data_IF_246080301355
#
_entry.id   IF_246080301355
#
_cell.length_a   1.000
_cell.length_b   1.000
_cell.length_c   1.000
_cell.angle_alpha   90.00
_cell.angle_beta   90.00
_cell.angle_gamma   90.00
#
_symmetry.space_group_name_H-M   'P 1'
#
loop_
_entity.id
_entity.type
_entity.pdbx_description
1 polymer ?
#
# COMPACT_ATOMS: atom_id res chain seq x y z
N UNK A 1 14.22 58.64 -25.36
CA UNK A 1 14.45 57.99 -24.34
C UNK A 1 14.72 56.78 -23.77
N UNK A 2 15.66 56.34 -23.75
CA UNK A 2 16.21 54.81 -22.78
C UNK A 2 15.31 54.00 -22.99
N UNK A 3 15.85 52.43 -23.57
CA UNK A 3 16.60 51.43 -23.08
C UNK A 3 16.15 50.89 -21.87
N UNK A 4 15.95 49.64 -21.43
CA UNK A 4 16.70 48.58 -21.66
C UNK A 4 16.10 47.19 -21.58
N UNK A 5 16.40 46.04 -22.46
CA UNK A 5 16.42 44.72 -21.47
C UNK A 5 16.28 43.89 -20.40
N UNK A 6 15.76 43.08 -19.90
CA UNK A 6 16.46 41.80 -19.65
C UNK A 6 15.79 40.39 -19.56
N UNK A 7 16.10 39.70 -20.27
CA UNK A 7 16.02 38.22 -20.38
C UNK A 7 16.19 37.48 -19.20
N UNK A 8 15.84 36.84 -18.52
CA UNK A 8 16.80 36.01 -17.03
C UNK A 8 16.04 34.39 -17.76
N UNK A 9 17.38 33.88 -18.33
CA UNK A 9 17.68 32.63 -18.21
C UNK A 9 17.69 31.98 -16.96
N UNK A 10 16.95 30.69 -16.77
CA UNK A 10 17.26 29.79 -15.71
C UNK A 10 18.04 28.44 -16.61
N UNK A 11 19.62 28.63 -15.39
CA UNK A 11 20.11 27.36 -15.42
C UNK A 11 19.84 25.66 -14.70
N UNK A 12 19.69 25.01 -15.55
CA UNK A 12 19.55 23.54 -15.37
C UNK A 12 20.91 23.43 -14.77
N UNK A 13 20.72 22.92 -13.05
CA UNK A 13 22.11 22.13 -12.64
C UNK A 13 21.66 20.25 -12.99
N UNK A 14 22.19 20.02 -13.77
CA UNK A 14 21.91 18.31 -14.11
C UNK A 14 23.24 18.13 -12.65
N UNK A 15 22.34 17.19 -11.85
CA UNK A 15 23.54 16.11 -11.20
C UNK A 15 23.01 14.80 -11.33
N UNK A 16 24.25 14.18 -12.09
CA UNK A 16 24.54 12.39 -12.13
C UNK A 16 25.62 12.34 -11.52
N UNK A 17 25.42 11.50 -10.55
CA UNK A 17 26.96 10.75 -10.31
C UNK A 17 26.87 9.62 -11.12
N UNK A 18 28.12 9.37 -11.86
CA UNK A 18 28.75 8.62 -12.47
C UNK A 18 29.31 7.37 -11.28
N UNK A 19 29.96 6.49 -12.09
CA UNK A 19 31.15 5.33 -11.82
C UNK A 19 30.61 4.41 -10.75
N UNK A 20 30.80 3.05 -10.81
CA UNK A 20 31.59 1.66 -11.17
C UNK A 20 32.19 1.55 -11.46
N UNK A 21 33.44 1.04 -11.08
CA UNK A 21 34.29 0.29 -11.22
C UNK A 21 34.94 -0.29 -9.98
N UNK A 22 35.39 -2.15 -9.75
CA UNK A 22 36.47 -2.94 -9.83
C UNK A 22 37.74 -2.33 -8.95
N UNK A 23 37.56 -3.38 -8.45
CA UNK A 23 39.33 -3.81 -7.88
C UNK A 23 39.30 -5.42 -7.50
N UNK A 24 40.51 -6.16 -8.14
CA UNK A 24 40.22 -7.94 -7.71
C UNK A 24 41.68 -8.07 -7.27
N UNK A 25 41.81 -8.96 -6.53
CA UNK A 25 42.88 -9.61 -6.46
C UNK A 25 44.11 -8.80 -5.41
N UNK A 26 44.80 -9.39 -4.54
CA UNK A 26 46.01 -10.81 -4.67
C UNK A 26 45.92 -10.48 -3.18
N UNK A 27 46.00 -12.09 -1.76
CA UNK A 27 46.49 -12.70 -2.43
C UNK A 27 47.89 -13.05 -1.24
N UNK A 28 47.98 -14.20 -0.02
CA UNK A 28 49.34 -14.55 0.31
C UNK A 28 49.74 -14.30 1.69
N UNK A 29 49.98 -15.53 2.13
CA UNK A 29 51.11 -15.85 3.70
C UNK A 29 50.24 -15.88 4.90
N UNK A 30 50.01 -16.55 5.84
CA UNK A 30 51.20 -17.61 6.01
C UNK A 30 50.26 -18.76 7.35
N UNK A 31 50.30 -19.60 7.34
CA UNK A 31 51.23 -20.98 8.05
C UNK A 31 50.32 -21.97 8.12
N UNK A 32 50.54 -23.42 7.54
CA UNK A 32 51.13 -24.65 7.98
C UNK A 32 50.33 -25.23 9.20
N UNK A 33 49.62 -26.53 8.89
CA UNK A 33 49.94 -27.46 8.98
C UNK A 33 50.21 -28.76 10.34
N UNK A 34 49.50 -28.80 10.83
CA UNK A 34 49.49 -29.93 11.81
C UNK A 34 48.07 -30.71 11.53
N UNK A 35 47.81 -31.99 11.50
CA UNK A 35 48.15 -33.37 11.83
C UNK A 35 47.39 -33.69 12.56
N UNK A 36 46.84 -35.23 11.70
CA UNK A 36 45.58 -35.51 11.29
C UNK A 36 46.01 -37.15 12.66
N UNK A 37 45.07 -37.26 13.42
CA UNK A 37 44.72 -38.54 13.86
C UNK A 37 45.21 -39.04 14.99
N UNK A 38 44.59 -39.42 16.29
CA UNK A 38 43.56 -40.60 16.35
C UNK A 38 44.88 -41.67 18.18
N UNK A 39 43.98 -41.62 19.20
CA UNK A 39 44.20 -43.10 19.65
C UNK A 39 42.86 -43.04 20.17
N UNK A 40 42.22 -44.45 20.10
CA UNK A 40 41.02 -44.87 20.82
C UNK A 40 41.87 -46.11 21.65
N UNK A 41 40.88 -45.82 23.12
CA UNK A 41 41.28 -46.64 24.07
C UNK A 41 41.06 -46.35 25.18
N UNK A 42 39.61 -46.38 26.48
CA UNK A 42 38.82 -47.61 26.67
C UNK A 42 37.53 -47.34 27.06
N UNK A 43 36.37 -48.11 27.05
CA UNK A 43 35.47 -49.01 27.76
C UNK A 43 34.26 -48.03 28.64
N UNK A 44 33.01 -47.76 28.22
CA UNK A 44 31.44 -48.32 28.67
C UNK A 44 31.19 -48.22 30.23
N UNK A 45 30.46 -47.64 30.31
CA UNK A 45 28.88 -47.52 29.96
C UNK A 45 28.00 -46.28 31.06
N UNK A 46 27.43 -45.73 30.07
CA UNK A 46 25.79 -46.27 29.99
C UNK A 46 24.91 -45.25 29.31
N UNK A 47 24.37 -45.58 28.32
CA UNK A 47 22.76 -45.07 27.88
C UNK A 47 22.31 -44.01 27.84
N UNK A 48 21.37 -43.77 27.19
CA UNK A 48 20.97 -41.96 26.56
C UNK A 48 19.67 -41.35 26.96
N UNK A 49 19.61 -40.24 26.96
CA UNK A 49 18.37 -38.95 27.39
C UNK A 49 17.50 -38.98 26.01
N UNK A 50 16.83 -39.82 25.69
CA UNK A 50 16.00 -38.60 24.82
C UNK A 50 15.11 -37.69 25.30
N UNK A 51 15.08 -36.61 24.61
CA UNK A 51 13.96 -35.85 23.96
C UNK A 51 13.16 -35.45 25.44
N UNK A 52 12.94 -34.93 26.12
CA UNK A 52 11.71 -33.74 26.76
C UNK A 52 12.16 -32.45 27.36
N UNK A 53 12.40 -31.34 26.39
CA UNK A 53 11.80 -29.93 26.47
C UNK A 53 11.31 -29.01 25.54
N UNK A 54 10.30 -29.66 25.20
CA UNK A 54 9.33 -28.77 24.42
C UNK A 54 8.31 -28.71 25.24
N UNK A 55 8.74 -28.04 26.25
CA UNK A 55 7.85 -27.58 27.98
C UNK A 55 7.34 -25.74 27.33
N UNK A 56 6.47 -25.35 26.35
CA UNK A 56 5.20 -24.38 27.05
C UNK A 56 5.79 -23.07 27.08
N UNK A 57 6.87 -22.34 25.78
CA UNK A 57 6.43 -20.77 26.11
C UNK A 57 4.83 -20.29 25.69
N UNK A 58 4.30 -20.76 26.36
CA UNK A 58 2.80 -20.04 26.06
C UNK A 58 2.85 -18.68 26.15
N UNK A 59 3.49 -18.41 24.25
CA UNK A 59 3.24 -16.41 24.24
C UNK A 59 2.41 -16.34 24.56
N UNK A 60 2.30 -15.02 25.60
CA UNK A 60 1.27 -14.18 26.27
C UNK A 60 0.34 -13.52 24.90
N UNK A 61 -0.77 -14.14 24.58
CA UNK A 61 -1.59 -13.63 23.66
C UNK A 61 -2.12 -12.11 23.44
N UNK A 62 -1.41 -10.99 23.40
CA UNK A 62 -1.63 -9.68 23.15
C UNK A 62 -3.07 -9.75 23.19
N UNK A 63 -3.83 -9.28 23.97
CA UNK A 63 -4.86 -8.63 22.92
C UNK A 63 -4.98 -7.39 22.19
N UNK A 64 -4.63 -8.06 20.76
CA UNK A 64 -3.66 -7.14 19.93
C UNK A 64 -5.51 -6.63 19.50
N UNK A 65 -5.91 -5.48 19.00
CA UNK A 65 -7.08 -4.73 18.55
C UNK A 65 -6.95 -5.27 17.24
N UNK A 66 -7.84 -5.75 16.63
CA UNK A 66 -8.50 -6.44 15.30
C UNK A 66 -7.79 -5.11 14.43
N UNK A 67 -6.85 -6.43 13.35
CA UNK A 67 -6.56 -5.11 12.04
C UNK A 67 -7.44 -4.16 11.57
N UNK A 68 -7.44 -3.30 10.90
CA UNK A 68 -8.24 -2.28 10.51
C UNK A 68 -7.96 -2.55 9.30
N UNK A 69 -9.48 -2.75 8.61
CA UNK A 69 -9.64 -3.54 7.49
C UNK A 69 -10.31 -2.31 6.41
N UNK A 70 -9.90 -1.16 7.00
CA UNK A 70 -9.91 0.01 6.05
C UNK A 70 -9.30 0.87 6.66
N UNK A 71 -9.33 2.12 6.06
CA UNK A 71 -8.43 3.13 6.24
C UNK A 71 -9.27 5.00 5.65
N UNK A 72 -8.72 5.78 6.12
CA UNK A 72 -9.07 7.22 5.73
C UNK A 72 -7.96 7.83 5.35
N UNK A 73 -7.81 8.95 5.19
CA UNK A 73 -6.56 9.21 4.22
C UNK A 73 -6.88 11.20 4.60
N UNK A 74 -6.91 11.76 5.38
CA UNK A 74 -6.71 12.95 5.75
C UNK A 74 -6.19 14.15 5.00
N UNK A 75 -4.61 13.39 5.12
CA UNK A 75 -3.74 14.08 4.67
C UNK A 75 -3.38 14.33 3.22
N UNK A 76 -4.58 13.48 2.52
CA UNK A 76 -4.34 13.25 1.02
C UNK A 76 -5.57 15.00 0.68
N UNK A 77 -6.28 15.34 1.72
CA UNK A 77 -7.14 16.20 1.76
C UNK A 77 -7.00 17.34 0.86
N UNK A 78 -5.71 18.05 0.91
CA UNK A 78 -4.63 18.57 0.00
C UNK A 78 -4.84 18.87 -1.70
N UNK A 79 -4.60 17.39 -2.00
CA UNK A 79 -4.78 17.20 -2.97
C UNK A 79 -6.02 17.28 -3.58
N UNK A 80 -6.99 16.42 -3.06
CA UNK A 80 -8.60 16.40 -3.92
C UNK A 80 -8.72 18.18 -3.27
N UNK A 81 -8.40 19.34 -3.06
CA UNK A 81 -8.51 20.56 -2.79
C UNK A 81 -7.74 21.17 -4.09
N UNK A 82 -6.86 20.59 -4.85
CA UNK A 82 -6.09 20.96 -5.45
C UNK A 82 -7.29 20.57 -6.71
N UNK A 83 -7.81 19.41 -6.88
CA UNK A 83 -8.30 18.87 -8.09
C UNK A 83 -10.11 19.73 -8.44
N UNK A 84 -10.07 20.59 -7.26
CA UNK A 84 -11.30 21.29 -6.93
C UNK A 84 -11.60 22.44 -7.17
N UNK A 85 -9.93 23.36 -7.02
CA UNK A 85 -9.97 24.89 -7.70
C UNK A 85 -10.53 24.71 -9.05
N UNK A 86 -10.81 25.82 -8.94
CA UNK A 86 -11.78 26.53 -10.57
C UNK A 86 -12.90 26.21 -10.41
N UNK A 87 -13.43 25.47 -9.97
CA UNK A 87 -15.14 24.55 -9.50
C UNK A 87 -15.72 25.16 -9.28
N UNK A 88 -14.97 26.54 -8.27
CA UNK A 88 -15.87 27.06 -7.06
C UNK A 88 -16.52 26.28 -5.89
N UNK A 89 -15.83 25.16 -5.46
CA UNK A 89 -16.15 24.03 -4.25
C UNK A 89 -15.33 24.24 -3.27
N UNK A 90 -15.66 24.30 -2.10
CA UNK A 90 -15.11 24.17 -1.00
C UNK A 90 -15.49 23.48 -0.16
N UNK A 91 -14.34 22.15 0.41
CA UNK A 91 -14.92 21.05 0.85
C UNK A 91 -14.13 20.83 2.25
N UNK A 92 -14.36 19.88 3.12
CA UNK A 92 -13.63 20.25 4.68
C UNK A 92 -13.82 18.11 4.68
N UNK A 93 -12.84 17.89 4.88
CA UNK A 93 -12.70 16.36 5.46
C UNK A 93 -12.89 16.18 6.57
N UNK A 94 -13.82 15.42 6.60
CA UNK A 94 -14.70 14.42 8.12
C UNK A 94 -14.38 13.27 7.99
N UNK A 95 -13.41 13.31 9.54
CA UNK A 95 -12.51 12.57 10.24
C UNK A 95 -13.57 11.59 10.91
N UNK A 96 -14.62 11.68 11.40
CA UNK A 96 -15.60 10.93 12.62
C UNK A 96 -17.29 10.56 11.55
N UNK A 97 -17.02 9.23 12.05
CA UNK A 97 -17.77 8.35 11.39
C UNK A 97 -19.40 7.96 12.10
N UNK A 98 -19.80 8.89 12.64
CA UNK A 98 -20.65 8.95 13.87
C UNK A 98 -22.27 9.32 12.69
N UNK A 99 -21.67 10.28 12.02
CA UNK A 99 -22.97 11.03 10.86
C UNK A 99 -23.61 9.86 9.86
N UNK A 100 -24.82 9.99 9.52
CA UNK A 100 -24.92 9.25 8.45
C UNK A 100 -24.68 10.31 6.89
N UNK A 101 -24.06 9.71 6.10
CA UNK A 101 -24.02 10.47 4.77
C UNK A 101 -25.05 10.70 4.35
N UNK A 102 -25.54 11.77 3.53
CA UNK A 102 -26.22 11.92 2.17
C UNK A 102 -26.10 11.52 1.22
N UNK A 103 -24.99 11.22 0.58
CA UNK A 103 -25.13 10.50 -0.26
C UNK A 103 -23.61 9.84 -0.52
N UNK A 104 -23.79 8.19 -1.00
CA UNK A 104 -22.53 7.56 -1.14
C UNK A 104 -21.76 6.79 -2.08
N UNK A 105 -20.92 6.93 -2.47
CA UNK A 105 -20.49 6.51 -3.83
C UNK A 105 -19.27 5.37 -4.01
N UNK A 106 -19.09 4.24 -4.22
CA UNK A 106 -18.15 3.55 -4.45
C UNK A 106 -17.68 2.91 -5.93
N UNK A 107 -16.50 3.00 -5.79
CA UNK A 107 -16.00 3.14 -6.95
C UNK A 107 -14.08 2.17 -6.66
N UNK A 108 -13.47 2.63 -7.67
CA UNK A 108 -11.98 1.60 -7.50
C UNK A 108 -10.76 3.38 -7.73
N UNK A 109 -9.71 2.85 -6.96
CA UNK A 109 -8.68 4.16 -7.09
C UNK A 109 -7.46 2.70 -7.28
N UNK A 110 -6.36 3.60 -7.79
CA UNK A 110 -4.71 2.83 -8.30
C UNK A 110 -4.08 2.87 -6.88
N UNK A 111 -3.40 2.23 -7.40
CA UNK A 111 -2.21 1.93 -5.71
C UNK A 111 -1.41 1.08 -5.82
N UNK A 112 -0.40 0.82 -4.84
CA UNK A 112 0.46 -0.59 -4.45
C UNK A 112 -0.24 -0.82 -3.35
N UNK A 113 -0.06 -2.15 -2.45
CA UNK A 113 0.55 -2.35 -1.07
C UNK A 113 1.72 -2.97 -1.07
N UNK A 114 2.00 -3.27 0.16
CA UNK A 114 3.16 -3.68 0.97
C UNK A 114 3.07 -5.13 1.81
N UNK A 115 3.18 -6.03 1.58
CA UNK A 115 3.41 -6.76 2.41
C UNK A 115 4.74 -6.71 3.73
N UNK A 116 4.59 -6.35 4.99
CA UNK A 116 5.09 -6.08 6.12
C UNK A 116 5.15 -7.01 6.73
N UNK A 117 5.04 -8.72 6.70
CA UNK A 117 4.69 -9.84 7.51
C UNK A 117 6.32 -10.19 7.35
N UNK A 118 7.16 -10.72 8.89
CA UNK A 118 8.50 -10.35 8.91
C UNK A 118 8.89 -12.08 8.15
N UNK A 119 7.90 -12.92 7.56
CA UNK A 119 8.21 -14.30 7.28
C UNK A 119 8.01 -14.34 5.93
N UNK A 120 7.14 -13.17 4.94
CA UNK A 120 6.49 -13.51 3.45
C UNK A 120 7.82 -12.92 2.93
N UNK A 121 8.29 -13.16 2.02
CA UNK A 121 8.69 -12.94 0.72
C UNK A 121 7.94 -11.80 -0.82
N UNK A 122 6.92 -11.65 -0.33
CA UNK A 122 6.35 -10.66 -1.14
C UNK A 122 7.34 -9.19 -1.30
N UNK A 123 7.50 -9.18 -2.45
CA UNK A 123 7.78 -7.79 -2.34
C UNK A 123 6.47 -6.97 -2.22
N UNK A 124 5.49 -6.73 -2.45
CA UNK A 124 4.19 -6.26 -2.34
C UNK A 124 3.44 -6.14 -3.91
N UNK A 125 2.36 -5.79 -4.17
CA UNK A 125 1.44 -6.12 -5.32
C UNK A 125 0.65 -4.92 -5.68
N UNK A 126 0.55 -4.30 -7.15
CA UNK A 126 -0.09 -3.11 -8.04
C UNK A 126 -1.44 -3.44 -7.72
N UNK A 127 -2.00 -2.49 -7.15
CA UNK A 127 -3.88 -3.24 -7.39
C UNK A 127 -4.23 -2.08 -8.10
N UNK A 128 -4.84 -1.87 -9.39
CA UNK A 128 -5.58 -1.25 -10.13
C UNK A 128 -7.26 -1.06 -9.66
N UNK A 129 -7.56 -1.84 -9.13
CA UNK A 129 -8.99 -1.47 -8.49
C UNK A 129 -9.16 -2.05 -6.71
N UNK A 130 -8.41 -0.85 -6.02
CA UNK A 130 -8.30 -0.63 -4.93
C UNK A 130 -10.16 0.00 -4.58
N UNK A 131 -10.70 -0.42 -3.75
CA UNK A 131 -11.97 0.07 -3.42
C UNK A 131 -11.80 1.13 -2.39
N UNK A 132 -12.68 2.17 -3.03
CA UNK A 132 -13.13 3.55 -2.00
C UNK A 132 -14.50 3.95 -1.85
N UNK A 133 -15.08 3.92 -1.17
CA UNK A 133 -16.33 4.77 -0.65
C UNK A 133 -16.55 5.99 -0.09
N UNK A 134 -16.47 7.29 -1.32
CA UNK A 134 -16.92 8.29 -1.08
C UNK A 134 -18.03 8.65 -0.38
N UNK A 135 -18.20 9.53 0.72
CA UNK A 135 -18.85 9.64 1.19
C UNK A 135 -19.13 11.37 1.32
N UNK A 136 -20.14 11.68 1.25
CA UNK A 136 -20.82 13.07 0.97
C UNK A 136 -21.81 13.77 2.72
N UNK A 137 -21.54 14.26 3.40
CA UNK A 137 -22.70 14.73 4.43
C UNK A 137 -22.44 16.56 4.30
N UNK A 138 -23.53 16.81 5.15
CA UNK A 138 -24.24 18.36 5.25
C UNK A 138 -22.95 19.36 5.66
N UNK A 139 -23.03 20.35 5.23
CA UNK A 139 -22.15 20.93 5.36
C UNK A 139 -20.75 21.19 4.38
N UNK A 140 -20.93 21.43 2.93
CA UNK A 140 -19.81 20.43 2.34
C UNK A 140 -18.81 19.69 2.65
N UNK A 141 -19.26 18.53 3.80
CA UNK A 141 -18.17 17.55 4.41
C UNK A 141 -17.97 16.24 3.76
N UNK A 142 -16.66 16.20 3.45
CA UNK A 142 -16.70 14.44 2.72
C UNK A 142 -15.78 13.64 3.45
N UNK A 143 -15.83 12.53 3.37
CA UNK A 143 -14.86 11.82 3.50
C UNK A 143 -14.74 10.33 2.52
N UNK A 144 -13.62 9.55 2.39
CA UNK A 144 -13.05 8.53 1.57
C UNK A 144 -13.02 7.45 2.24
N UNK A 145 -13.60 6.46 2.31
CA UNK A 145 -12.97 5.23 3.21
C UNK A 145 -12.42 3.83 2.26
N UNK A 146 -11.34 3.73 2.48
CA UNK A 146 -10.41 3.08 1.48
C UNK A 146 -9.97 1.24 2.08
N UNK A 147 -10.80 0.26 1.14
CA UNK A 147 -10.42 -0.69 1.81
C UNK A 147 -8.92 -1.16 1.76
N UNK A 148 -8.60 -2.14 2.31
CA UNK A 148 -7.48 -3.12 2.73
C UNK A 148 -7.49 -3.96 1.60
N UNK A 149 -6.37 -4.64 1.21
CA UNK A 149 -6.53 -5.83 0.63
C UNK A 149 -5.37 -7.06 1.50
N UNK A 150 -5.16 -7.76 1.36
CA UNK A 150 -4.72 -9.01 1.84
C UNK A 150 -3.03 -9.68 0.87
N UNK A 151 -2.29 -9.73 1.60
CA UNK A 151 -1.50 -10.11 0.44
C UNK A 151 -1.48 -11.91 -0.06
N UNK A 152 -1.65 -12.40 -1.40
CA UNK A 152 -1.81 -13.59 -1.54
C UNK A 152 -1.18 -14.69 -1.22
N UNK A 153 0.31 -14.59 -0.94
CA UNK A 153 1.25 -15.49 -0.20
C UNK A 153 0.63 -16.05 1.12
N UNK A 154 0.91 -14.61 2.00
CA UNK A 154 0.68 -15.24 4.03
C UNK A 154 -0.47 -14.39 4.09
N UNK A 155 -1.54 -14.02 3.22
CA UNK A 155 -2.66 -13.46 4.02
C UNK A 155 -3.10 -12.56 4.93
N UNK A 156 -1.90 -11.84 4.84
CA UNK A 156 -1.37 -10.69 5.81
C UNK A 156 -1.98 -9.19 5.41
N UNK A 157 -3.21 -8.61 5.96
CA UNK A 157 -3.78 -7.37 5.94
C UNK A 157 -2.44 -6.59 5.44
N UNK A 158 -2.69 -5.70 4.42
CA UNK A 158 -1.96 -4.50 4.20
C UNK A 158 -2.77 -3.23 3.58
N UNK A 159 -2.41 -2.27 4.28
CA UNK A 159 -3.22 -0.69 4.05
C UNK A 159 -2.23 -0.17 2.77
N UNK A 160 -3.05 0.06 1.47
CA UNK A 160 -2.18 0.84 0.50
C UNK A 160 -1.92 2.15 0.51
N UNK A 161 -0.48 2.04 -0.18
CA UNK A 161 -0.44 2.93 -0.95
C UNK A 161 -0.60 4.00 -1.57
N UNK A 162 -1.31 4.75 -1.66
CA UNK A 162 -2.13 5.25 -3.00
C UNK A 162 -1.60 6.36 -3.64
N UNK A 163 -1.90 6.84 -5.44
CA UNK A 163 -1.50 7.44 -6.24
C UNK A 163 -2.42 8.78 -6.19
N UNK A 164 -2.23 9.44 -7.41
CA UNK A 164 -2.87 10.83 -7.74
C UNK A 164 -4.34 10.21 -7.73
N UNK A 165 -4.73 9.20 -8.85
CA UNK A 165 -6.03 8.64 -9.06
C UNK A 165 -6.92 8.63 -7.53
N UNK A 166 -6.38 8.66 -6.25
CA UNK A 166 -7.27 8.54 -4.90
C UNK A 166 -8.06 9.91 -5.33
N UNK A 167 -7.30 11.23 -5.68
CA UNK A 167 -7.44 12.89 -5.41
C UNK A 167 -8.45 13.09 -6.93
N UNK A 168 -7.63 12.21 -7.68
CA UNK A 168 -8.86 12.60 -8.67
C UNK A 168 -10.33 11.81 -8.49
N UNK A 169 -10.26 10.83 -8.49
CA UNK A 169 -11.37 9.85 -8.14
C UNK A 169 -12.33 10.43 -7.13
N UNK A 170 -12.12 11.17 -6.15
CA UNK A 170 -12.62 11.72 -4.79
C UNK A 170 -13.41 12.79 -5.58
N UNK A 171 -12.13 14.34 -6.40
CA UNK A 171 -12.72 15.38 -6.45
C UNK A 171 -13.99 15.44 -7.66
N UNK A 172 -13.82 14.12 -8.85
CA UNK A 172 -14.90 14.15 -9.88
C UNK A 172 -15.93 13.73 -9.34
N UNK A 173 -16.22 12.69 -7.57
CA UNK A 173 -17.66 12.29 -7.37
C UNK A 173 -18.01 13.61 -6.87
N UNK A 174 -16.99 14.47 -6.16
CA UNK A 174 -17.92 16.01 -5.11
C UNK A 174 -18.24 16.81 -6.43
N UNK A 175 -17.56 16.92 -6.86
CA UNK A 175 -17.92 17.94 -8.46
C UNK A 175 -19.36 17.20 -9.82
N UNK A 176 -19.33 15.77 -9.43
CA UNK A 176 -20.46 15.22 -9.48
C UNK A 176 -22.08 15.74 -9.02
N UNK A 177 -21.83 15.73 -7.82
CA UNK A 177 -22.78 15.58 -6.38
C UNK A 177 -23.04 16.76 -6.61
N UNK A 178 -22.06 18.22 -6.92
CA UNK A 178 -22.65 19.53 -7.35
C UNK A 178 -23.16 19.88 -8.72
N UNK A 179 -23.54 18.75 -9.49
CA UNK A 179 -24.00 18.98 -10.66
C UNK A 179 -22.74 19.75 -11.69
N UNK A 180 -21.47 20.21 -11.78
CA UNK A 180 -20.63 19.71 -12.16
C UNK A 180 -20.40 19.18 -13.65
N UNK A 181 -20.22 19.20 -14.86
CA UNK A 181 -20.24 18.69 -16.11
C UNK A 181 -18.89 18.29 -15.58
N UNK A 182 -18.68 16.72 -16.05
CA UNK A 182 -17.28 16.16 -15.89
C UNK A 182 -17.46 15.46 -16.82
N UNK A 183 -16.11 14.94 -17.64
CA UNK A 183 -16.02 13.63 -18.78
C UNK A 183 -16.47 12.86 -18.58
N UNK A 184 -16.76 12.01 -19.60
CA UNK A 184 -16.92 10.54 -18.98
C UNK A 184 -15.50 9.64 -18.98
N UNK A 185 -14.83 9.54 -17.63
CA UNK A 185 -14.10 8.26 -17.75
C UNK A 185 -13.95 7.85 -18.77
N UNK A 186 -12.88 7.78 -19.72
CA UNK A 186 -12.48 6.72 -20.89
C UNK A 186 -12.10 6.19 -20.39
N UNK A 187 -13.02 4.69 -19.15
CA UNK A 187 -12.66 3.43 -19.35
C UNK A 187 -12.05 2.11 -20.56
N UNK A 188 -10.85 2.67 -20.86
CA UNK A 188 -10.20 1.42 -22.11
C UNK A 188 -9.68 0.45 -20.91
N UNK A 189 -11.23 -0.30 -20.96
CA UNK A 189 -10.79 -1.58 -20.69
C UNK A 189 -9.59 -1.72 -20.59
N UNK A 190 -8.42 -2.36 -19.99
CA UNK A 190 -7.06 -3.37 -19.98
C UNK A 190 -7.43 -4.21 -19.30
N UNK A 191 -7.53 -5.42 -19.87
CA UNK A 191 -7.02 -6.51 -19.13
C UNK A 191 -6.28 -6.78 -18.04
N UNK A 192 -6.55 -6.50 -16.83
CA UNK A 192 -5.74 -6.58 -15.42
C UNK A 192 -6.10 -8.16 -15.06
N UNK A 193 -5.39 -9.00 -14.38
CA UNK A 193 -5.31 -9.72 -13.47
C UNK A 193 -6.72 -9.75 -12.99
N UNK A 194 -7.71 -10.79 -12.85
CA UNK A 194 -8.69 -11.58 -12.19
C UNK A 194 -9.16 -10.72 -10.63
N UNK A 195 -9.76 -9.98 -10.49
CA UNK A 195 -9.87 -9.56 -9.14
C UNK A 195 -10.13 -10.44 -8.07
N UNK A 196 -9.38 -10.99 -7.26
CA UNK A 196 -9.19 -11.73 -6.08
C UNK A 196 -10.28 -11.62 -5.17
N UNK A 197 -11.94 -11.66 -5.16
CA UNK A 197 -12.38 -11.19 -3.78
C UNK A 197 -12.15 -11.53 -2.54
N UNK A 198 -10.84 -13.05 -2.46
CA UNK A 198 -10.95 -13.67 -1.28
C UNK A 198 -9.84 -12.66 -0.18
N UNK A 199 -9.32 -11.83 -1.22
CA UNK A 199 -8.13 -11.02 -0.26
C UNK A 199 -8.77 -9.62 -0.39
N UNK A 200 -9.94 -9.13 -0.75
CA UNK A 200 -10.55 -7.91 -1.08
C UNK A 200 -11.31 -7.46 0.56
N UNK A 201 -10.62 -6.78 1.40
CA UNK A 201 -11.87 -6.53 2.13
C UNK A 201 -12.97 -6.10 1.90
N UNK A 202 -12.91 -4.81 1.09
CA UNK A 202 -14.45 -4.42 0.26
C UNK A 202 -15.48 -5.66 -0.34
N UNK A 203 -15.15 -6.35 -0.98
CA UNK A 203 -15.87 -7.84 -1.70
C UNK A 203 -16.23 -8.55 0.23
N UNK A 204 -15.10 -8.79 1.05
CA UNK A 204 -15.76 -9.10 2.38
C UNK A 204 -17.16 -8.47 2.97
N UNK A 205 -17.37 -7.28 2.56
CA UNK A 205 -18.02 -6.56 2.91
C UNK A 205 -19.14 -6.10 1.92
N UNK A 206 -19.42 -6.52 0.85
CA UNK A 206 -20.39 -6.86 -0.20
C UNK A 206 -20.27 -5.12 -1.21
N UNK A 207 -19.45 -4.42 -0.89
CA UNK A 207 -19.19 -3.09 -1.33
C UNK A 207 -18.43 -2.87 -2.72
N UNK A 208 -17.84 -3.78 -2.92
CA UNK A 208 -16.60 -4.10 -3.77
C UNK A 208 -17.26 -3.51 -5.21
N UNK A 209 -16.90 -2.81 -6.13
CA UNK A 209 -17.47 -2.27 -7.51
C UNK A 209 -17.00 -3.45 -8.58
N UNK A 210 -15.96 -4.34 -8.26
CA UNK A 210 -15.99 -5.25 -9.35
C UNK A 210 -16.02 -7.09 -8.23
N UNK A 211 -16.52 -6.89 -7.14
CA UNK A 211 -17.03 -8.11 -6.98
C UNK A 211 -18.10 -8.64 -8.15
N UNK A 212 -17.74 -10.48 -8.18
CA UNK A 212 -18.63 -10.98 -9.07
C UNK A 212 -19.48 -11.24 -8.92
N UNK A 213 -20.51 -10.89 -7.51
CA UNK A 213 -21.71 -10.75 -7.30
C UNK A 213 -22.71 -9.62 -7.74
N UNK A 214 -22.03 -8.44 -8.08
CA UNK A 214 -22.84 -7.43 -8.85
C UNK A 214 -22.66 -7.70 -10.50
N UNK A 215 -22.91 -8.91 -11.17
CA UNK A 215 -23.55 -9.30 -12.32
C UNK A 215 -24.77 -8.06 -12.50
N UNK A 216 -24.25 -7.26 -13.21
CA UNK A 216 -25.61 -6.05 -13.85
C UNK A 216 -26.99 -6.91 -13.92
N UNK A 217 -28.10 -6.81 -12.83
CA UNK A 217 -29.58 -6.99 -13.07
C UNK A 217 -30.02 -5.41 -13.68
#
# INVERSE_FOLDING_TARGET
>A
MYANRLLTQLVFHHYAPQFYSSVARENLSTLSSYGVENAIRSYSTSQPKNDESLKNAKTKKKNSKPAKTKSMYPNLHGEVEVQLRGSGLSFKFYKKLKEQPIDTYTTSIMGKFLCHSSGCEADGWASKKIAVTIQLYQHNRYNAIVYHQRCKECNHLSRPKLDSSYAERVAYRLKKWNNIAQPKADYTYKESDPHLDEFCEACKVGVCPMSRSRMWI
#
